data_IF_846591519556
#
_entry.id   IF_846591519556
#
_cell.length_a   1.000
_cell.length_b   1.000
_cell.length_c   1.000
_cell.angle_alpha   90.00
_cell.angle_beta   90.00
_cell.angle_gamma   90.00
#
_symmetry.space_group_name_H-M   'P 1'
#
loop_
_entity.id
_entity.type
_entity.pdbx_description
1 polymer ?
#
# COMPACT_ATOMS: atom_id res chain seq x y z
N UNK A 1 -10.69 1.40 4.39
CA UNK A 1 -9.68 2.22 4.83
C UNK A 1 -9.70 3.24 4.55
N UNK A 2 -10.28 4.10 5.11
CA UNK A 2 -10.15 5.51 4.32
C UNK A 2 -9.29 6.61 5.68
N UNK A 3 -7.73 6.74 5.18
CA UNK A 3 -6.99 7.70 5.72
C UNK A 3 -6.89 8.51 5.43
N UNK A 4 -7.14 9.70 6.26
CA UNK A 4 -6.95 11.38 5.81
C UNK A 4 -5.36 11.78 6.53
N UNK A 5 -4.47 11.32 5.70
CA UNK A 5 -2.90 12.05 6.39
C UNK A 5 -2.93 13.84 5.87
N UNK A 6 -3.11 14.65 6.88
CA UNK A 6 -2.48 15.80 6.77
C UNK A 6 -1.11 16.02 7.34
N UNK A 7 -0.07 15.99 6.42
CA UNK A 7 1.35 16.27 6.43
C UNK A 7 1.29 18.30 6.74
N UNK A 8 1.76 18.51 7.54
CA UNK A 8 2.43 19.83 7.92
C UNK A 8 3.37 19.82 7.29
N UNK A 9 4.30 21.23 6.69
CA UNK A 9 5.09 21.65 5.44
C UNK A 9 6.22 22.16 6.62
N UNK A 10 7.00 22.08 6.70
CA UNK A 10 8.18 22.36 6.83
C UNK A 10 9.79 21.39 6.29
N UNK A 11 10.79 22.10 6.09
CA UNK A 11 11.66 21.30 5.08
C UNK A 11 12.58 21.15 5.66
N UNK A 12 12.43 19.89 6.50
CA UNK A 12 13.62 19.18 6.67
C UNK A 12 13.69 17.92 5.88
N UNK A 13 14.40 17.58 4.94
CA UNK A 13 14.49 16.35 4.03
C UNK A 13 15.06 14.78 4.94
N UNK A 14 14.09 14.89 6.09
CA UNK A 14 14.36 13.60 6.68
C UNK A 14 13.29 12.70 6.26
N UNK A 15 13.57 11.07 6.09
CA UNK A 15 12.45 10.52 5.42
C UNK A 15 11.80 9.89 6.56
N UNK A 16 11.41 10.29 7.94
CA UNK A 16 11.00 10.47 9.17
C UNK A 16 10.16 11.06 9.16
N UNK A 17 8.95 11.38 9.18
CA UNK A 17 7.66 11.71 9.24
C UNK A 17 6.41 11.67 10.20
N UNK A 18 5.54 12.76 11.02
CA UNK A 18 4.52 12.22 11.95
C UNK A 18 3.35 12.77 10.78
N UNK A 19 2.61 11.80 11.03
CA UNK A 19 1.31 11.77 10.03
C UNK A 19 0.08 11.74 11.05
N UNK A 20 -0.82 12.53 11.25
CA UNK A 20 -2.08 12.35 11.84
C UNK A 20 -2.86 11.36 10.89
N UNK A 21 -3.30 10.04 11.87
CA UNK A 21 -4.04 8.97 10.75
C UNK A 21 -5.34 9.26 12.13
N UNK A 22 -6.49 8.64 10.63
CA UNK A 22 -7.59 8.56 11.14
C UNK A 22 -8.22 7.11 10.60
N UNK A 23 -8.53 6.51 11.09
CA UNK A 23 -8.71 4.96 10.68
C UNK A 23 -9.64 4.49 11.41
N UNK A 24 -10.48 3.18 10.53
CA UNK A 24 -11.37 2.69 11.09
C UNK A 24 -10.74 0.90 11.76
N UNK A 25 -11.15 1.33 13.35
CA UNK A 25 -10.92 -0.36 14.08
C UNK A 25 -11.69 -1.10 14.25
N UNK A 26 -11.80 -2.47 14.41
CA UNK A 26 -12.66 -3.58 14.78
C UNK A 26 -12.23 -4.36 16.28
N UNK A 27 -12.82 -3.66 16.76
CA UNK A 27 -12.39 -4.10 18.36
C UNK A 27 -13.27 -5.18 18.61
N UNK A 28 -12.75 -6.27 19.21
CA UNK A 28 -12.94 -7.82 19.76
C UNK A 28 -13.69 -7.40 20.64
N UNK A 29 -15.20 -8.71 20.85
CA UNK A 29 -15.76 -8.48 22.16
C UNK A 29 -15.64 -8.62 23.49
N UNK A 30 -14.12 -9.32 23.88
CA UNK A 30 -13.16 -9.30 24.72
C UNK A 30 -12.79 -8.18 25.21
N UNK A 31 -12.67 -6.92 24.63
CA UNK A 31 -11.89 -5.94 24.71
C UNK A 31 -13.04 -4.48 25.38
N UNK A 32 -14.28 -4.86 25.11
CA UNK A 32 -15.42 -4.32 25.26
C UNK A 32 -14.91 -3.57 27.56
N UNK A 33 -14.44 -4.11 27.96
CA UNK A 33 -14.57 -3.58 28.86
C UNK A 33 -12.90 -2.50 29.11
N UNK A 34 -12.02 -2.80 28.40
CA UNK A 34 -10.96 -1.45 27.87
C UNK A 34 -10.23 -1.71 26.42
N UNK A 35 -11.41 -1.15 25.75
CA UNK A 35 -11.66 -0.66 23.93
C UNK A 35 -9.79 -0.19 24.13
N UNK A 36 -9.06 0.16 24.78
CA UNK A 36 -7.86 1.11 24.54
C UNK A 36 -6.83 -0.41 24.47
N UNK A 37 -7.09 -1.28 25.21
CA UNK A 37 -5.91 -2.55 24.98
C UNK A 37 -6.20 -2.74 23.70
N UNK A 38 -7.52 -3.33 23.17
CA UNK A 38 -7.79 -3.54 22.03
C UNK A 38 -7.33 -2.68 20.84
N UNK A 39 -7.59 -1.48 20.92
CA UNK A 39 -7.13 -1.02 20.31
C UNK A 39 -5.61 -1.22 19.88
N UNK A 40 -4.88 -0.34 20.96
CA UNK A 40 -3.73 -0.81 20.98
C UNK A 40 -3.26 -2.05 20.09
N UNK A 41 -3.84 -3.33 20.86
CA UNK A 41 -3.59 -4.78 19.85
C UNK A 41 -3.44 -4.55 18.78
N UNK A 42 -4.73 -3.72 17.87
CA UNK A 42 -4.89 -3.74 16.85
C UNK A 42 -4.05 -2.76 15.69
N UNK A 43 -3.51 -1.98 16.89
CA UNK A 43 -2.53 -0.57 15.92
C UNK A 43 -1.13 -1.11 15.79
N UNK A 44 -0.62 -2.14 16.94
CA UNK A 44 -0.01 -3.29 16.81
C UNK A 44 0.66 -3.93 15.38
N UNK A 45 -0.11 -4.35 15.17
CA UNK A 45 -0.30 -5.31 13.91
C UNK A 45 -0.20 -4.70 12.53
N UNK A 46 -0.12 -3.58 12.81
CA UNK A 46 0.26 -2.54 11.58
C UNK A 46 1.64 -2.06 11.79
N UNK A 47 2.45 -2.12 12.55
CA UNK A 47 3.43 -1.79 12.75
C UNK A 47 4.67 -2.10 12.28
N UNK A 48 5.62 -1.27 11.42
CA UNK A 48 6.53 -1.94 11.03
C UNK A 48 6.44 -2.81 9.48
N UNK A 49 4.63 -2.11 8.74
CA UNK A 49 4.42 -2.44 7.67
C UNK A 49 4.15 -1.17 6.74
N UNK A 50 3.98 -1.69 5.53
CA UNK A 50 3.79 -0.10 4.74
C UNK A 50 2.44 -0.32 4.34
N UNK A 51 1.88 1.32 4.69
CA UNK A 51 0.44 1.16 4.72
C UNK A 51 0.24 2.75 3.81
N UNK A 52 -0.21 2.06 2.49
CA UNK A 52 -0.60 2.68 0.77
C UNK A 52 -1.50 4.18 1.56
N UNK A 53 -2.00 4.63 2.31
CA UNK A 53 -2.86 5.98 2.25
C UNK A 53 -1.77 6.78 3.00
N UNK A 54 -0.91 6.50 3.34
CA UNK A 54 0.28 6.93 4.09
C UNK A 54 1.50 7.09 3.31
N UNK A 55 1.46 6.37 2.24
CA UNK A 55 2.57 6.39 1.45
C UNK A 55 3.75 5.81 2.05
N UNK A 56 4.06 4.93 3.22
CA UNK A 56 5.18 4.94 4.19
C UNK A 56 4.92 3.83 4.86
N UNK A 57 6.34 3.56 6.01
CA UNK A 57 6.20 2.40 6.61
C UNK A 57 5.78 3.09 8.32
N UNK A 58 4.77 2.50 8.94
CA UNK A 58 4.03 3.04 10.59
C UNK A 58 5.12 2.92 11.16
N UNK A 59 5.62 3.22 12.06
CA UNK A 59 6.93 2.91 12.87
C UNK A 59 6.00 3.44 14.43
N UNK A 60 5.64 3.84 14.63
CA UNK A 60 5.18 3.65 16.35
C UNK A 60 3.77 4.48 15.86
N UNK A 61 3.08 4.32 17.33
CA UNK A 61 1.88 5.83 16.91
C UNK A 61 1.73 6.37 18.32
N UNK A 62 1.52 7.18 18.51
CA UNK A 62 1.05 8.24 19.77
C UNK A 62 -0.05 8.68 20.16
N UNK A 63 -0.47 8.93 20.92
CA UNK A 63 -1.63 9.75 21.33
C UNK A 63 -2.88 9.08 20.40
N UNK A 64 -3.19 7.70 20.92
CA UNK A 64 -4.10 7.22 20.35
C UNK A 64 -5.63 7.69 21.09
N UNK A 65 -6.68 8.12 20.63
CA UNK A 65 -8.05 8.42 21.11
C UNK A 65 -9.16 7.87 20.04
N UNK A 66 -10.10 7.19 20.78
CA UNK A 66 -11.48 7.60 19.93
C UNK A 66 -12.15 8.59 19.86
N UNK A 67 -12.54 8.57 18.25
CA UNK A 67 -13.49 9.66 17.93
C UNK A 67 -14.31 10.39 18.27
N UNK A 68 -15.02 8.67 18.60
CA UNK A 68 -16.57 8.36 19.26
C UNK A 68 -16.57 7.58 20.15
N UNK A 69 -17.40 8.18 21.45
CA UNK A 69 -17.44 6.80 22.54
C UNK A 69 -18.38 5.37 22.25
N UNK A 70 -19.08 5.98 21.09
CA UNK A 70 -19.80 4.57 20.69
C UNK A 70 -19.06 3.68 19.46
N UNK A 71 -19.09 2.52 19.30
CA UNK A 71 -19.07 1.24 17.99
C UNK A 71 -19.91 1.38 17.83
N UNK A 72 -20.26 0.47 16.44
CA UNK A 72 -20.83 0.05 15.38
C UNK A 72 -20.65 -1.56 15.42
N UNK A 73 -21.68 -2.55 16.09
CA UNK A 73 -22.15 -4.02 15.74
C UNK A 73 -22.73 -3.79 14.19
N UNK A 74 -22.22 -4.19 12.99
CA UNK A 74 -22.54 -4.18 11.74
C UNK A 74 -22.51 -5.74 11.49
N UNK A 75 -24.42 -5.99 11.24
CA UNK A 75 -24.89 -7.29 11.17
C UNK A 75 -24.53 -8.42 11.96
N UNK A 76 -24.29 -9.57 11.67
CA UNK A 76 -24.04 -10.90 12.36
C UNK A 76 -22.53 -10.94 13.28
N UNK A 77 -21.86 -10.43 13.03
CA UNK A 77 -20.26 -10.11 13.47
C UNK A 77 -20.17 -9.69 14.96
N UNK A 78 -19.74 -10.15 15.64
CA UNK A 78 -20.07 -9.64 17.27
C UNK A 78 -18.79 -8.16 17.13
N UNK A 79 -18.08 -8.12 16.39
CA UNK A 79 -16.99 -7.17 16.08
C UNK A 79 -17.40 -5.71 16.34
N UNK A 80 -16.92 -4.91 17.12
CA UNK A 80 -17.57 -3.11 17.09
C UNK A 80 -16.54 -2.66 16.90
N UNK A 81 -17.27 -1.78 15.70
CA UNK A 81 -16.32 -0.65 14.80
C UNK A 81 -16.40 0.33 15.47
N UNK A 82 -15.00 0.68 15.56
CA UNK A 82 -14.94 2.25 15.99
C UNK A 82 -13.95 2.91 15.16
N UNK A 83 -13.91 4.38 15.24
CA UNK A 83 -12.89 5.23 14.52
C UNK A 83 -12.23 6.00 15.42
N UNK A 84 -11.09 6.02 15.01
CA UNK A 84 -9.63 6.28 16.16
C UNK A 84 -8.86 7.24 14.84
N UNK A 85 -8.68 8.38 15.79
CA UNK A 85 -7.69 9.57 15.34
C UNK A 85 -6.12 8.90 16.51
N UNK A 86 -4.67 9.09 15.43
CA UNK A 86 -3.93 8.49 16.16
C UNK A 86 -2.86 9.58 15.54
N UNK A 87 -1.43 9.86 16.26
CA UNK A 87 -0.55 10.29 15.69
C UNK A 87 0.20 8.91 15.41
N UNK A 88 1.11 9.37 14.05
CA UNK A 88 2.07 7.97 13.96
C UNK A 88 3.18 8.38 13.32
N UNK A 89 4.27 7.96 13.62
CA UNK A 89 5.61 8.02 12.81
C UNK A 89 5.73 7.42 12.01
N UNK A 90 5.92 8.04 10.95
CA UNK A 90 6.27 7.38 9.36
C UNK A 90 7.47 7.10 8.40
N UNK A 91 8.22 6.09 8.13
CA UNK A 91 9.12 5.77 7.48
C UNK A 91 8.57 6.25 6.04
N UNK A 92 9.07 7.49 5.03
CA UNK A 92 8.53 7.93 3.81
C UNK A 92 9.62 8.19 3.23
N UNK A 93 10.67 7.57 2.52
CA UNK A 93 11.81 7.45 1.97
C UNK A 93 11.19 7.96 0.55
N UNK A 94 11.59 8.92 -0.48
CA UNK A 94 11.51 9.19 -1.26
C UNK A 94 12.46 9.67 -2.54
N UNK A 95 11.80 9.16 -3.87
CA UNK A 95 13.13 9.42 -4.67
C UNK A 95 13.55 10.62 -5.07
N UNK A 96 15.18 11.01 -4.94
CA UNK A 96 15.67 12.05 -5.20
C UNK A 96 16.38 12.51 -3.32
N UNK A 97 16.12 11.94 -2.56
CA UNK A 97 16.07 11.89 -0.84
C UNK A 97 17.64 11.44 -1.06
N UNK A 98 18.85 11.82 -0.33
CA UNK A 98 19.72 11.64 -0.05
C UNK A 98 19.79 11.12 1.37
N UNK A 99 20.48 9.75 1.57
CA UNK A 99 20.22 9.10 2.82
C UNK A 99 21.58 7.92 3.32
N UNK A 100 22.12 8.00 4.01
CA UNK A 100 23.26 6.76 4.43
C UNK A 100 22.70 5.32 5.03
N UNK A 101 23.36 4.61 4.59
CA UNK A 101 23.23 3.41 4.93
C UNK A 101 24.41 2.43 5.56
N UNK A 102 24.42 1.35 5.71
CA UNK A 102 25.33 0.38 6.32
C UNK A 102 25.51 -0.99 5.19
N UNK A 103 26.62 -0.90 4.79
CA UNK A 103 27.17 -2.17 3.88
C UNK A 103 26.31 -3.61 4.79
N UNK A 104 25.56 -4.19 4.16
CA UNK A 104 25.35 -5.52 4.65
C UNK A 104 25.89 -6.84 4.06
N UNK A 105 25.92 -6.51 3.52
CA UNK A 105 25.92 -7.54 1.89
C UNK A 105 27.03 -7.41 0.84
N UNK A 106 27.53 -7.64 0.18
CA UNK A 106 28.19 -7.24 -0.89
C UNK A 106 28.19 -8.51 -2.61
N UNK A 107 27.82 -8.40 -3.01
CA UNK A 107 27.66 -9.10 -4.48
C UNK A 107 28.41 -8.48 -5.24
N UNK A 108 29.08 -8.99 -6.92
CA UNK A 108 28.99 -8.86 -7.84
C UNK A 108 28.49 -8.29 -8.66
N UNK A 109 26.61 -8.13 -8.48
CA UNK A 109 26.28 -7.55 -9.68
C UNK A 109 25.22 -6.50 -8.63
N UNK A 110 25.62 -6.46 -7.34
CA UNK A 110 24.76 -5.43 -6.49
C UNK A 110 25.33 -5.53 -4.81
N UNK A 111 25.19 -4.11 -4.07
CA UNK A 111 25.40 -4.04 -3.01
C UNK A 111 24.24 -3.86 -1.88
N UNK A 112 24.35 -4.61 -0.66
CA UNK A 112 22.74 -4.39 0.08
C UNK A 112 23.23 -3.94 1.19
N UNK A 113 22.53 -2.82 1.79
CA UNK A 113 23.04 -1.94 2.98
C UNK A 113 21.41 -1.89 3.62
N UNK A 114 21.39 -2.18 4.77
CA UNK A 114 20.47 -1.73 5.97
C UNK A 114 20.39 -0.30 6.05
N UNK A 115 19.42 0.59 6.23
CA UNK A 115 19.33 1.99 6.44
C UNK A 115 18.69 2.15 7.97
N UNK A 116 19.20 3.03 9.10
CA UNK A 116 19.11 2.24 10.67
C UNK A 116 18.96 0.80 10.89
N UNK A 117 19.79 0.19 10.29
CA UNK A 117 19.48 -1.23 10.79
C UNK A 117 17.88 -2.14 10.47
N UNK A 118 17.46 -1.31 9.61
CA UNK A 118 15.72 -1.95 9.40
C UNK A 118 15.77 -2.37 8.11
N UNK A 119 16.19 -1.19 7.33
CA UNK A 119 14.95 -0.89 6.29
C UNK A 119 16.24 -1.41 5.22
N UNK A 120 15.80 -2.57 4.14
CA UNK A 120 16.38 -3.07 3.17
C UNK A 120 16.78 -2.11 1.98
N UNK A 121 18.57 -1.59 1.69
CA UNK A 121 18.93 -1.10 0.55
C UNK A 121 19.04 -1.87 -0.58
N UNK A 122 19.04 -1.87 -1.91
CA UNK A 122 20.06 -2.65 -2.99
C UNK A 122 20.40 -2.00 -4.04
N UNK A 123 22.02 -1.15 -4.29
CA UNK A 123 22.66 -0.60 -5.28
C UNK A 123 23.18 -1.30 -6.27
N UNK A 124 22.40 -1.59 -7.48
CA UNK A 124 22.87 -2.56 -8.16
C UNK A 124 24.29 -1.55 -8.69
N UNK A 125 25.04 -2.82 -9.18
CA UNK A 125 26.12 -2.57 -10.01
C UNK A 125 26.21 -1.32 -11.05
N UNK A 126 25.08 -1.53 -11.52
CA UNK A 126 25.05 -0.35 -12.32
C UNK A 126 24.69 1.10 -12.33
N UNK A 127 24.74 1.24 -10.87
CA UNK A 127 23.86 2.48 -10.02
C UNK A 127 25.64 2.66 -9.46
N UNK A 128 26.50 2.39 -9.42
CA UNK A 128 27.88 2.22 -8.44
C UNK A 128 28.39 3.35 -9.24
N UNK A 129 29.16 4.47 -8.85
CA UNK A 129 30.29 5.29 -8.88
C UNK A 129 31.35 4.53 -10.39
N UNK A 130 31.39 5.55 -11.39
CA UNK A 130 32.29 5.08 -12.71
C UNK A 130 33.78 4.74 -11.66
N UNK A 131 34.38 3.35 -12.57
CA UNK A 131 36.00 2.69 -11.89
C UNK A 131 35.87 2.14 -10.59
N UNK A 132 34.43 1.76 -10.55
CA UNK A 132 34.52 0.61 -9.17
C UNK A 132 34.32 -0.56 -9.47
N UNK A 133 35.48 -1.95 -9.18
CA UNK A 133 35.16 -2.95 -9.83
C UNK A 133 35.19 -4.22 -8.38
N UNK A 134 34.10 -4.64 -8.84
CA UNK A 134 34.21 -6.08 -7.55
C UNK A 134 35.47 -6.99 -7.46
N UNK A 135 36.05 -7.15 -6.18
CA UNK A 135 36.94 -7.70 -5.63
C UNK A 135 36.62 -8.94 -4.97
N UNK A 136 36.46 -10.75 -5.66
CA UNK A 136 35.85 -11.94 -5.36
C UNK A 136 36.71 -12.09 -4.19
N UNK A 137 37.90 -11.56 -3.61
CA UNK A 137 38.74 -12.22 -2.81
C UNK A 137 38.38 -11.69 -1.31
N UNK A 138 37.99 -10.53 -1.39
CA UNK A 138 37.65 -9.40 -0.20
C UNK A 138 36.35 -8.87 -0.10
N UNK A 139 35.50 -9.65 -1.24
CA UNK A 139 34.21 -9.32 -0.69
C UNK A 139 33.53 -7.89 -1.27
N UNK A 140 34.16 -6.94 -1.54
CA UNK A 140 34.44 -5.36 -1.18
C UNK A 140 34.28 -4.93 -2.83
N UNK A 141 33.72 -4.02 -3.12
CA UNK A 141 33.87 -2.75 -4.57
C UNK A 141 35.12 -1.86 -4.05
N UNK A 142 36.25 -2.18 -4.83
CA UNK A 142 37.27 -0.96 -5.54
C UNK A 142 37.04 -0.26 -6.28
N UNK A 143 37.41 1.05 -5.71
CA UNK A 143 37.38 1.85 -6.84
C UNK A 143 39.02 2.64 -7.43
N UNK A 144 38.60 2.60 -8.60
CA UNK A 144 39.94 2.98 -8.61
C UNK A 144 40.88 4.43 -8.09
N UNK A 145 40.30 5.35 -7.20
CA UNK A 145 41.22 6.18 -6.07
C UNK A 145 41.67 5.28 -4.93
N UNK A 146 41.25 4.30 -4.51
CA UNK A 146 41.79 3.27 -3.67
C UNK A 146 40.95 3.12 -2.39
N UNK A 147 39.69 3.51 -3.18
CA UNK A 147 38.39 3.65 -2.07
C UNK A 147 37.66 2.12 -2.02
N UNK A 148 37.65 1.56 -0.33
CA UNK A 148 36.96 0.46 -0.56
C UNK A 148 35.47 0.24 -0.21
N UNK A 149 34.49 -0.48 -0.50
CA UNK A 149 33.56 -0.73 -0.09
C UNK A 149 33.31 -1.79 0.49
N UNK A 150 33.27 -1.82 1.29
CA UNK A 150 33.37 -3.33 2.65
C UNK A 150 32.30 -3.78 3.65
N UNK A 151 32.17 -5.14 3.96
CA UNK A 151 31.11 -4.95 5.01
C UNK A 151 30.82 -3.74 6.11
N UNK A 152 30.01 -3.37 6.97
CA UNK A 152 30.20 -2.46 7.59
C UNK A 152 30.46 -1.11 7.36
N UNK A 153 30.42 -0.62 6.01
CA UNK A 153 30.70 0.56 5.68
C UNK A 153 29.97 1.45 5.29
N UNK A 154 30.18 2.56 5.71
CA UNK A 154 28.42 3.82 5.57
C UNK A 154 28.61 4.30 4.55
N UNK A 155 27.51 4.21 3.76
CA UNK A 155 27.71 4.94 2.35
C UNK A 155 26.14 6.10 2.07
N UNK A 156 26.93 6.69 1.37
CA UNK A 156 25.45 7.55 1.40
C UNK A 156 25.36 7.33 -0.46
N UNK A 157 23.92 7.67 -0.40
CA UNK A 157 23.01 6.85 -2.01
C UNK A 157 21.81 8.14 -1.80
N UNK A 158 21.84 7.69 -3.25
CA UNK A 158 20.23 8.56 -3.80
C UNK A 158 19.26 7.59 -3.83
N UNK A 159 17.73 8.00 -3.41
CA UNK A 159 17.03 6.95 -3.37
C UNK A 159 16.18 7.05 -5.15
N UNK A 160 16.57 6.15 -5.50
CA UNK A 160 16.13 6.10 -7.04
C UNK A 160 14.90 5.49 -6.72
N UNK A 161 14.02 4.58 -6.31
CA UNK A 161 12.79 3.89 -6.14
C UNK A 161 12.47 3.19 -4.72
N UNK A 162 11.11 2.74 -3.93
CA UNK A 162 11.05 2.03 -3.31
C UNK A 162 9.99 1.15 -4.02
N UNK A 163 10.50 -0.19 -3.65
CA UNK A 163 9.84 -1.13 -3.88
C UNK A 163 8.77 -1.77 -2.76
N UNK A 164 7.66 -1.67 -2.88
CA UNK A 164 6.99 -2.39 -1.59
C UNK A 164 6.19 -4.12 -2.45
N UNK A 165 6.49 -4.80 -1.17
CA UNK A 165 6.07 -6.15 -1.55
C UNK A 165 5.70 -6.79 -0.04
N UNK A 166 4.28 -7.39 -0.14
CA UNK A 166 4.43 -8.16 1.20
C UNK A 166 4.07 -7.09 2.82
N UNK A 167 3.26 -5.77 2.26
CA UNK A 167 4.07 -5.17 3.57
C UNK A 167 5.56 -4.73 3.94
N UNK A 168 6.18 -4.95 3.31
CA UNK A 168 7.90 -5.07 3.80
C UNK A 168 8.64 -3.92 2.29
N UNK A 169 9.16 -3.45 2.64
CA UNK A 169 9.43 -2.29 2.03
C UNK A 169 11.43 -2.59 1.42
N UNK A 170 11.99 -2.32 0.41
CA UNK A 170 12.84 -2.00 -0.43
C UNK A 170 13.15 -1.28 -0.82
N UNK A 171 14.74 -0.31 -1.12
CA UNK A 171 15.38 0.88 -1.63
C UNK A 171 15.88 0.29 -2.66
N UNK A 172 15.77 0.94 -4.03
CA UNK A 172 16.58 1.49 -4.78
C UNK A 172 17.54 2.73 -4.40
N UNK A 173 18.69 2.17 -4.59
CA UNK A 173 19.85 3.52 -4.64
C UNK A 173 20.43 3.61 -5.37
N UNK A 174 21.07 4.60 -5.59
CA UNK A 174 22.22 5.28 -6.19
C UNK A 174 23.78 5.91 -5.60
N UNK A 175 24.83 5.79 -5.78
CA UNK A 175 25.59 6.01 -5.62
C UNK A 175 26.57 6.89 -6.80
N UNK A 176 25.92 7.17 -7.79
CA UNK A 176 26.56 7.96 -8.91
C UNK A 176 25.77 9.48 -8.19
N UNK A 177 26.91 10.14 -8.78
CA UNK A 177 26.75 11.75 -8.93
C UNK A 177 25.39 12.02 -9.37
N UNK A 178 24.53 13.06 -8.60
CA UNK A 178 22.93 13.06 -8.99
C UNK A 178 22.91 14.26 -10.23
N UNK A 179 23.04 13.69 -11.44
CA UNK A 179 22.94 14.36 -12.74
C UNK A 179 22.30 15.51 -12.51
N UNK A 180 22.48 17.24 -12.80
CA UNK A 180 22.28 17.97 -12.26
C UNK A 180 20.52 18.38 -13.85
N UNK A 181 19.74 17.71 -14.02
CA UNK A 181 18.83 17.46 -14.41
C UNK A 181 18.83 19.43 -14.53
N UNK A 182 19.25 19.80 -16.06
CA UNK A 182 19.03 21.11 -16.59
C UNK A 182 17.50 20.97 -16.60
N UNK A 183 16.67 21.61 -15.86
CA UNK A 183 15.82 21.87 -16.09
C UNK A 183 15.27 22.81 -17.40
N UNK A 184 14.84 21.95 -18.73
CA UNK A 184 14.24 23.01 -20.02
C UNK A 184 13.34 23.86 -19.44
N UNK A 185 13.60 24.95 -19.62
CA UNK A 185 13.02 26.27 -18.69
C UNK A 185 11.65 26.15 -19.80
N UNK A 186 10.46 25.45 -19.64
CA UNK A 186 9.01 25.44 -20.38
C UNK A 186 8.92 27.25 -20.47
N UNK A 187 8.76 28.10 -21.32
CA UNK A 187 9.02 29.79 -21.75
C UNK A 187 7.66 30.04 -21.05
N UNK A 188 7.24 30.76 -19.95
CA UNK A 188 6.45 31.40 -19.24
C UNK A 188 5.83 32.48 -20.32
N UNK A 189 4.70 32.27 -20.60
CA UNK A 189 4.17 33.65 -21.53
C UNK A 189 3.27 33.88 -20.38
N UNK A 190 3.27 34.96 -19.79
CA UNK A 190 2.11 35.99 -18.97
C UNK A 190 1.36 36.09 -20.19
N UNK A 191 0.01 36.50 -18.98
CA UNK A 191 -1.08 37.04 -19.55
C UNK A 191 -1.44 38.47 -19.89
N UNK A 192 -1.79 39.15 -20.83
CA UNK A 192 -2.03 40.49 -21.46
C UNK A 192 -4.09 40.44 -21.18
N UNK A 193 -4.48 41.00 -20.53
CA UNK A 193 -6.23 41.21 -20.72
C UNK A 193 -6.37 42.02 -22.22
N UNK A 194 -7.86 41.58 -22.22
CA UNK A 194 -9.05 42.15 -22.72
C UNK A 194 -8.86 43.34 -23.53
N UNK A 195 -9.35 43.71 -24.58
CA UNK A 195 -10.73 45.02 -24.76
C UNK A 195 -11.51 44.46 -26.14
N UNK A 196 -12.88 44.54 -26.02
CA UNK A 196 -13.76 44.32 -26.37
C UNK A 196 -14.46 45.07 -27.36
N UNK A 197 -15.34 44.41 -28.66
CA UNK A 197 -16.15 44.66 -29.71
C UNK A 197 -16.91 43.39 -30.05
N UNK A 198 -18.01 43.65 -29.74
CA UNK A 198 -19.35 43.26 -30.84
C UNK A 198 -20.15 44.20 -31.83
N UNK A 199 -21.49 44.04 -32.66
CA UNK A 199 -21.01 43.16 -33.34
C UNK A 199 -21.54 43.56 -35.01
N UNK A 200 -21.65 42.63 -36.62
CA UNK A 200 -22.54 42.66 -37.36
C UNK A 200 -23.03 41.89 -38.25
N UNK A 201 -23.80 41.22 -38.77
CA UNK A 201 -24.72 40.63 -39.64
C UNK A 201 -24.14 39.74 -41.18
N UNK A 202 -24.57 38.22 -40.80
CA UNK A 202 -25.60 37.71 -41.45
C UNK A 202 -25.33 37.72 -43.14
N UNK A 203 -25.22 36.45 -43.67
CA UNK A 203 -25.94 36.12 -44.90
C UNK A 203 -26.17 34.35 -44.90
N UNK A 204 -27.10 34.03 -45.45
CA UNK A 204 -27.77 32.66 -45.08
C UNK A 204 -27.18 31.84 -46.87
N UNK A 205 -27.01 30.78 -46.57
CA UNK A 205 -28.01 29.50 -47.45
C UNK A 205 -27.57 27.84 -46.72
N UNK A 206 -28.09 27.76 -46.05
CA UNK A 206 -29.84 26.50 -46.73
C UNK A 206 -29.18 25.13 -47.68
N UNK A 207 -29.62 23.70 -46.64
CA UNK A 207 -30.43 22.66 -47.05
C UNK A 207 -29.41 21.80 -45.52
N UNK A 208 -30.23 21.26 -44.79
CA UNK A 208 -31.30 20.27 -44.77
C UNK A 208 -31.14 18.76 -45.18
N UNK A 209 -31.64 17.92 -44.76
CA UNK A 209 -31.79 17.11 -43.47
C UNK A 209 -31.36 15.35 -43.79
N UNK A 210 -30.84 15.02 -43.06
CA UNK A 210 -32.18 13.85 -42.07
C UNK A 210 -30.96 13.45 -41.10
N UNK A 211 -32.17 13.14 -39.73
CA UNK A 211 -31.61 12.13 -38.68
C UNK A 211 -32.93 10.51 -38.86
N UNK A 212 -32.51 10.05 -38.59
CA UNK A 212 -33.19 8.88 -37.74
C UNK A 212 -32.49 8.12 -37.01
N UNK A 213 -32.51 7.56 -35.82
CA UNK A 213 -32.36 7.04 -34.65
C UNK A 213 -32.91 5.27 -35.18
N UNK A 214 -32.40 4.26 -34.71
CA UNK A 214 -33.43 3.04 -34.21
C UNK A 214 -32.53 1.93 -33.40
N UNK A 215 -32.68 1.66 -32.06
CA UNK A 215 -32.43 0.58 -31.52
C UNK A 215 -32.57 -0.45 -31.57
N UNK A 216 -31.96 -1.41 -31.20
CA UNK A 216 -32.20 -3.19 -30.87
C UNK A 216 -31.91 -4.12 -31.77
N UNK A 217 -30.71 -4.70 -31.83
CA UNK A 217 -31.06 -6.35 -31.43
C UNK A 217 -29.64 -7.05 -31.43
N UNK A 218 -29.70 -8.23 -30.59
CA UNK A 218 -28.86 -9.47 -30.49
C UNK A 218 -28.73 -10.43 -31.66
N UNK A 219 -27.77 -11.27 -31.91
CA UNK A 219 -27.76 -11.94 -32.33
C UNK A 219 -27.32 -13.77 -31.66
N UNK A 220 -28.35 -14.94 -31.42
CA UNK A 220 -27.94 -16.12 -30.76
C UNK A 220 -28.89 -16.52 -31.57
N UNK A 221 -28.34 -18.05 -32.13
CA UNK A 221 -28.34 -19.19 -32.37
C UNK A 221 -27.96 -19.83 -33.72
N UNK A 222 -27.34 -21.26 -33.14
CA UNK A 222 -28.08 -22.83 -33.39
C UNK A 222 -26.52 -23.36 -33.62
N UNK A 223 -26.50 -24.72 -32.34
CA UNK A 223 -26.89 -26.16 -32.15
C UNK A 223 -26.81 -27.21 -32.80
N UNK A 224 -26.49 -28.34 -32.19
CA UNK A 224 -26.60 -29.52 -32.64
C UNK A 224 -25.75 -30.28 -31.34
N UNK A 225 -26.36 -31.50 -30.75
CA UNK A 225 -27.26 -32.20 -30.22
C UNK A 225 -27.23 -32.79 -28.49
N UNK A 226 -28.20 -32.94 -28.23
CA UNK A 226 -28.53 -34.45 -27.35
C UNK A 226 -29.60 -35.06 -27.68
N UNK A 227 -29.42 -36.33 -27.27
CA UNK A 227 -30.75 -36.62 -26.49
C UNK A 227 -29.83 -38.17 -25.55
N UNK A 228 -30.39 -38.37 -24.39
CA UNK A 228 -31.31 -38.68 -23.60
C UNK A 228 -31.25 -39.58 -22.30
N UNK A 229 -32.06 -39.48 -21.21
CA UNK A 229 -32.23 -40.06 -19.97
C UNK A 229 -32.65 -41.50 -20.15
N UNK A 230 -32.35 -42.79 -18.87
CA UNK A 230 -33.02 -43.66 -18.40
C UNK A 230 -32.14 -44.57 -17.18
N UNK A 231 -32.61 -43.94 -16.21
CA UNK A 231 -33.95 -44.42 -15.26
C UNK A 231 -33.09 -46.14 -14.49
N UNK A 232 -33.49 -46.38 -13.65
CA UNK A 232 -33.52 -47.60 -12.57
C UNK A 232 -32.46 -48.35 -12.03
N UNK A 233 -32.11 -49.20 -11.67
CA UNK A 233 -32.22 -49.74 -9.77
C UNK A 233 -31.40 -50.90 -9.42
N UNK A 234 -31.18 -51.21 -8.61
CA UNK A 234 -31.96 -51.47 -7.28
C UNK A 234 -30.61 -51.48 -6.09
N UNK A 235 -31.09 -51.82 -4.75
CA UNK A 235 -30.88 -52.68 -3.71
C UNK A 235 -29.84 -53.25 -3.40
N UNK A 236 -29.35 -53.27 -1.80
CA UNK A 236 -30.12 -53.77 -0.47
C UNK A 236 -29.54 -52.59 0.47
N UNK A 237 -30.08 -52.40 1.36
CA UNK A 237 -30.85 -53.22 2.30
C UNK A 237 -31.15 -52.20 3.60
N UNK A 238 -32.26 -52.52 4.20
CA UNK A 238 -33.44 -51.78 5.36
C UNK A 238 -32.75 -52.16 6.40
N UNK A 239 -33.48 -51.66 7.55
CA UNK A 239 -33.51 -50.80 8.36
C UNK A 239 -33.42 -51.59 9.85
N UNK A 240 -32.94 -50.17 10.71
CA UNK A 240 -33.69 -50.64 12.71
C UNK A 240 -33.77 -48.86 12.83
N UNK A 241 -34.64 -49.24 13.11
CA UNK A 241 -35.36 -47.90 14.09
C UNK A 241 -35.62 -48.01 15.32
N UNK A 242 -35.21 -47.24 16.11
CA UNK A 242 -35.85 -47.26 17.87
C UNK A 242 -35.17 -46.12 18.73
N UNK A 243 -36.00 -44.77 18.80
CA UNK A 243 -35.73 -44.40 20.09
C UNK A 243 -36.52 -44.87 21.05
N UNK A 244 -37.10 -43.91 22.11
CA UNK A 244 -36.04 -42.53 23.45
C UNK A 244 -36.36 -42.91 24.80
N UNK A 245 -35.72 -42.86 25.73
CA UNK A 245 -36.39 -42.57 27.22
C UNK A 245 -35.51 -41.62 28.13
N UNK A 246 -36.23 -41.09 28.83
CA UNK A 246 -36.02 -39.51 29.58
C UNK A 246 -36.20 -40.08 30.78
N UNK A 247 -35.35 -39.68 32.09
CA UNK A 247 -36.11 -39.55 33.54
C UNK A 247 -34.94 -38.69 34.16
N UNK A 248 -34.72 -37.88 34.49
CA UNK A 248 -35.43 -37.01 35.51
C UNK A 248 -35.35 -37.20 37.22
N UNK A 249 -34.53 -36.28 37.81
CA UNK A 249 -34.73 -35.24 38.93
C UNK A 249 -34.18 -35.92 40.04
N UNK A 250 -33.79 -34.65 40.39
CA UNK A 250 -33.81 -35.08 42.72
C UNK A 250 -32.43 -35.77 43.03
N UNK A 251 -31.84 -35.11 44.04
CA UNK A 251 -31.86 -34.04 45.42
C UNK A 251 -30.77 -34.66 46.08
N UNK A 252 -30.08 -32.93 46.94
CA UNK A 252 -29.35 -33.04 48.11
C UNK A 252 -28.52 -33.47 48.47
N UNK A 253 -27.46 -32.24 49.06
CA UNK A 253 -27.01 -32.49 50.43
C UNK A 253 -25.81 -33.22 50.92
N UNK A 254 -24.22 -33.05 50.89
CA UNK A 254 -23.78 -31.94 52.07
C UNK A 254 -22.87 -30.79 51.58
#
# INVERSE_FOLDING_TARGET
MQVVCICSRAREMSPFVNAKLVMSCSLAPCHIHDAKKGLEEQLNLMLMKYCDPVEGVILAFNAITLLNPYGHIINETPYIHVRVAADALVFRPTPGMELSAVVNKVGSNHIGLLLAGVFNVSIDAAEMPDGYTHNFHEEAWVGDDGVTIELGAEVAFNVLRVHQAYGVISIDGSMRPAKKTSTKKRKSVEPAAVVVAEPKKVKKTKKEAAVKNEEDEIPTLKKTKKPKTIVNNNTDDVPVVLKPKKQSKKTKTA
#
